data_IF_428653543704
#
_entry.id   IF_428653543704
#
_cell.length_a   1.000
_cell.length_b   1.000
_cell.length_c   1.000
_cell.angle_alpha   90.00
_cell.angle_beta   90.00
_cell.angle_gamma   90.00
#
_symmetry.space_group_name_H-M   'P 1'
#
loop_
_entity.id
_entity.type
_entity.pdbx_description
1 polymer ?
#
# COMPACT_ATOMS: atom_id res chain seq x y z
N UNK A 1 -2.35 5.93 -11.55
CA UNK A 1 -3.45 5.87 -10.58
C UNK A 1 -4.37 6.43 -9.90
N UNK A 2 -5.41 6.24 -9.77
CA UNK A 2 -6.61 6.95 -9.63
C UNK A 2 -7.38 6.70 -8.08
N UNK A 3 -6.18 6.42 -7.07
CA UNK A 3 -6.23 6.36 -6.00
C UNK A 3 -6.47 7.13 -5.00
N UNK A 4 -6.79 8.11 -5.41
CA UNK A 4 -6.98 9.02 -4.28
C UNK A 4 -8.03 8.85 -3.55
N UNK A 5 -7.75 9.43 -2.09
CA UNK A 5 -6.80 9.93 -1.66
C UNK A 5 -5.41 9.18 -0.96
N UNK A 6 -5.50 7.72 -1.14
CA UNK A 6 -4.23 7.09 -1.02
C UNK A 6 -3.09 7.80 -1.39
N UNK A 7 -2.98 6.85 -2.43
CA UNK A 7 -2.26 6.75 -3.89
C UNK A 7 -2.27 7.61 -4.64
N UNK A 8 -1.58 8.85 -5.38
CA UNK A 8 -2.26 9.21 -6.74
C UNK A 8 -1.20 10.26 -6.92
N UNK A 9 -1.18 10.80 -8.54
CA UNK A 9 -0.42 11.32 -9.49
C UNK A 9 -0.29 13.12 -8.61
N UNK A 10 1.08 13.51 -8.12
CA UNK A 10 0.04 14.64 -7.93
C UNK A 10 -0.02 15.78 -9.22
N UNK A 11 -0.64 16.52 -9.05
CA UNK A 11 -1.78 17.22 -10.30
C UNK A 11 -0.53 18.47 -10.83
N UNK A 12 0.24 18.80 -9.78
CA UNK A 12 1.78 19.74 -10.38
C UNK A 12 2.70 19.30 -10.81
N UNK A 13 3.30 17.69 -10.44
CA UNK A 13 3.82 16.87 -10.52
C UNK A 13 3.86 15.36 -11.05
N UNK A 14 3.28 15.19 -11.51
CA UNK A 14 2.28 13.77 -12.32
C UNK A 14 3.75 12.25 -11.99
N UNK A 15 5.14 12.79 -12.50
CA UNK A 15 6.01 11.84 -11.86
C UNK A 15 6.12 11.24 -10.31
N UNK A 16 5.54 12.31 -9.97
CA UNK A 16 5.39 12.21 -7.96
C UNK A 16 4.18 11.85 -7.57
N UNK A 17 4.04 10.46 -7.02
CA UNK A 17 2.81 10.32 -5.99
C UNK A 17 2.66 10.98 -4.48
N UNK A 18 1.97 10.58 -4.59
CA UNK A 18 1.39 11.54 -3.33
C UNK A 18 0.31 11.28 -2.88
N UNK A 19 0.04 10.93 -1.09
CA UNK A 19 -1.10 10.37 -0.47
C UNK A 19 -0.90 10.02 0.97
N UNK A 20 -2.02 9.25 1.47
CA UNK A 20 -1.79 9.22 2.71
C UNK A 20 -1.12 7.86 2.48
N UNK A 21 -0.91 7.24 1.82
CA UNK A 21 -0.47 5.51 2.34
C UNK A 21 1.24 6.26 1.68
N UNK A 22 1.51 7.09 0.74
CA UNK A 22 2.76 7.47 0.78
C UNK A 22 3.49 8.36 1.81
N UNK A 23 2.73 8.55 3.01
CA UNK A 23 2.96 9.71 3.61
C UNK A 23 3.52 8.66 4.66
N UNK A 24 2.98 7.33 4.93
CA UNK A 24 3.33 6.66 5.96
C UNK A 24 4.55 6.19 5.46
N UNK A 25 4.29 4.97 4.74
CA UNK A 25 5.43 4.75 4.03
C UNK A 25 6.66 5.05 3.97
N UNK A 26 6.79 6.99 3.71
CA UNK A 26 7.99 7.57 3.90
C UNK A 26 8.40 8.15 5.42
N UNK A 27 7.44 7.79 6.18
CA UNK A 27 7.78 8.17 7.92
C UNK A 27 8.20 6.90 8.39
N UNK A 28 7.62 5.51 8.14
CA UNK A 28 8.05 4.48 8.31
C UNK A 28 9.48 4.11 7.84
N UNK A 29 9.75 4.26 6.62
CA UNK A 29 11.27 4.31 5.97
C UNK A 29 12.28 5.50 6.90
N UNK A 30 11.82 6.08 7.33
CA UNK A 30 12.65 7.44 8.12
C UNK A 30 13.28 7.20 9.35
N UNK A 31 12.25 6.06 10.07
CA UNK A 31 12.39 6.00 11.07
C UNK A 31 13.02 4.17 11.63
N UNK A 32 12.86 3.75 10.44
CA UNK A 32 13.45 2.75 10.03
C UNK A 32 15.34 2.70 9.51
N UNK A 33 15.71 3.86 9.31
CA UNK A 33 16.74 4.43 8.71
C UNK A 33 16.78 4.06 7.56
N UNK A 34 16.17 3.51 6.45
CA UNK A 34 16.32 2.78 5.20
C UNK A 34 15.45 3.24 3.88
N UNK A 35 15.83 3.29 2.51
CA UNK A 35 14.98 4.24 1.43
C UNK A 35 13.83 2.82 1.29
N UNK A 36 13.11 3.72 1.03
CA UNK A 36 11.86 3.52 -0.11
C UNK A 36 11.99 3.45 -1.23
N UNK A 37 11.13 2.28 -1.96
CA UNK A 37 11.10 2.38 -3.69
C UNK A 37 9.59 2.20 -3.71
N UNK A 38 8.72 2.42 -4.16
CA UNK A 38 7.44 2.30 -4.73
C UNK A 38 7.62 1.69 -6.02
N UNK A 39 7.27 0.59 -5.89
CA UNK A 39 7.08 -0.52 -7.50
C UNK A 39 5.42 -0.97 -7.80
N UNK A 40 5.20 -0.69 -8.88
CA UNK A 40 3.68 -0.43 -9.18
C UNK A 40 3.87 -1.89 -9.92
N UNK A 41 2.41 -2.68 -9.17
CA UNK A 41 1.94 -4.29 -9.35
C UNK A 41 0.76 -4.32 -9.67
N UNK A 42 -0.01 -5.12 -10.62
CA UNK A 42 -1.38 -5.29 -10.85
C UNK A 42 -1.89 -5.70 -9.47
N UNK A 43 -3.22 -5.33 -8.97
CA UNK A 43 -3.38 -5.62 -7.50
C UNK A 43 -3.81 -7.01 -7.41
N UNK A 44 -3.88 -7.78 -8.57
CA UNK A 44 -4.07 -9.64 -8.39
C UNK A 44 -3.05 -9.99 -8.37
N UNK A 45 -1.48 -9.20 -8.50
CA UNK A 45 -0.54 -10.34 -8.05
C UNK A 45 0.05 -10.13 -6.96
N UNK A 46 -0.23 -8.94 -6.50
CA UNK A 46 0.32 -8.61 -5.18
C UNK A 46 1.24 -9.87 -4.08
N UNK A 47 0.34 -10.63 -3.96
CA UNK A 47 0.26 -11.84 -3.29
C UNK A 47 1.40 -12.64 -3.79
N UNK A 48 1.71 -12.59 -4.89
CA UNK A 48 2.30 -13.60 -5.96
C UNK A 48 3.74 -12.77 -5.81
N UNK A 49 3.65 -11.16 -5.79
CA UNK A 49 5.34 -10.70 -6.12
C UNK A 49 5.82 -10.55 -4.76
N UNK A 50 4.77 -10.33 -3.71
CA UNK A 50 5.30 -10.96 -1.97
C UNK A 50 5.97 -12.15 -1.75
N UNK A 51 4.99 -13.34 -2.38
CA UNK A 51 5.57 -14.48 -2.31
C UNK A 51 6.86 -14.81 -3.39
N UNK A 52 6.92 -14.26 -4.06
CA UNK A 52 8.29 -14.30 -4.99
C UNK A 52 9.36 -13.40 -4.62
N UNK A 53 9.84 -12.57 -3.45
CA UNK A 53 10.57 -11.59 -3.23
C UNK A 53 10.61 -10.60 -4.19
N UNK A 54 9.61 -10.08 -4.68
CA UNK A 54 9.74 -8.74 -5.54
C UNK A 54 9.57 -7.63 -5.35
N UNK A 55 8.97 -7.53 -3.80
CA UNK A 55 8.36 -6.56 -3.41
C UNK A 55 8.75 -7.03 -1.75
N UNK A 56 9.03 -6.29 -0.64
CA UNK A 56 8.88 -6.71 0.70
C UNK A 56 8.13 -6.00 1.40
N UNK A 57 6.60 -5.31 0.91
CA UNK A 57 5.82 -4.96 1.71
C UNK A 57 4.54 -4.68 0.56
N UNK A 58 3.41 -4.68 1.28
CA UNK A 58 2.43 -4.15 0.40
C UNK A 58 1.75 -3.22 1.12
N UNK A 59 1.32 -1.84 0.79
CA UNK A 59 0.85 -1.07 1.20
C UNK A 59 0.04 -0.33 0.37
N UNK A 60 -1.46 -1.10 -0.32
CA UNK A 60 -2.28 -0.76 -0.93
C UNK A 60 -3.71 -0.62 -0.63
N UNK A 61 -4.68 -0.83 0.79
CA UNK A 61 -5.58 -0.95 1.25
C UNK A 61 -5.61 -2.68 1.06
N UNK A 62 -4.66 -3.44 1.06
CA UNK A 62 -4.64 -5.07 0.96
C UNK A 62 -5.28 -5.33 2.33
N UNK A 63 -6.63 -5.84 1.94
CA UNK A 63 -7.16 -6.60 2.99
C UNK A 63 -6.55 -7.74 4.06
N UNK A 64 -6.81 -7.46 4.66
CA UNK A 64 -6.37 -8.64 6.08
C UNK A 64 -7.68 -9.42 6.22
N UNK A 65 -7.17 -10.92 5.53
CA UNK A 65 -8.05 -12.09 5.32
C UNK A 65 -7.50 -13.40 5.94
N UNK A 66 -8.67 -14.22 6.48
CA UNK A 66 -7.35 -15.60 7.26
C UNK A 66 -7.32 -16.39 5.95
N UNK A 67 -7.60 -16.32 4.73
CA UNK A 67 -6.63 -16.84 3.81
C UNK A 67 -5.45 -16.24 3.76
N UNK A 68 -5.02 -15.00 3.46
CA UNK A 68 -4.01 -14.61 3.23
C UNK A 68 -2.65 -14.66 4.52
N UNK A 69 -3.61 -14.39 5.77
CA UNK A 69 -3.30 -14.60 6.79
C UNK A 69 -2.11 -15.90 6.85
N UNK A 70 -2.47 -16.81 6.35
CA UNK A 70 -1.96 -18.38 6.17
C UNK A 70 -0.84 -18.21 5.78
N UNK A 71 -0.57 -17.15 4.52
CA UNK A 71 1.03 -17.26 4.09
C UNK A 71 1.40 -15.85 4.44
N UNK A 72 0.46 -14.78 4.42
CA UNK A 72 1.50 -13.30 4.63
C UNK A 72 1.64 -12.95 6.05
N UNK A 73 2.29 -12.29 6.30
CA UNK A 73 2.39 -10.74 7.98
C UNK A 73 1.72 -9.83 7.68
N UNK A 74 0.75 -9.55 8.46
CA UNK A 74 0.38 -8.08 8.36
C UNK A 74 0.39 -7.58 10.19
N UNK A 75 0.55 -5.92 9.66
CA UNK A 75 0.77 -5.17 10.84
C UNK A 75 -0.26 -4.84 11.56
N UNK A 76 -0.03 -4.13 12.35
CA UNK A 76 -1.39 -3.36 13.01
C UNK A 76 -2.00 -2.55 12.18
N UNK A 77 -3.19 -2.83 11.82
CA UNK A 77 -3.94 -1.82 10.85
C UNK A 77 -3.98 -0.31 11.12
N UNK A 78 -3.25 0.31 9.75
CA UNK A 78 -3.60 1.77 9.59
C UNK A 78 -4.62 2.31 9.49
N UNK A 79 -5.75 1.63 9.16
CA UNK A 79 -6.85 1.85 8.04
C UNK A 79 -7.80 1.05 8.53
N UNK A 80 -9.32 1.50 9.23
CA UNK A 80 -10.57 0.61 9.71
C UNK A 80 -11.35 1.38 8.58
N UNK A 81 -11.93 0.44 7.61
CA UNK A 81 -13.30 0.85 6.72
C UNK A 81 -14.25 0.00 7.18
N UNK A 82 -15.72 0.14 6.30
CA UNK A 82 -16.80 -0.60 6.42
C UNK A 82 -17.34 -0.39 4.96
N UNK A 83 -18.10 -1.43 4.35
CA UNK A 83 -19.25 -1.04 3.63
C UNK A 83 -19.96 -0.38 4.00
N UNK A 84 -20.22 0.82 3.15
CA UNK A 84 -21.45 2.16 3.48
C UNK A 84 -22.38 2.42 1.92
N UNK A 85 -23.30 2.78 2.21
CA UNK A 85 -24.03 2.83 1.12
C UNK A 85 -24.40 4.25 1.45
N UNK A 86 -23.96 5.67 0.02
CA UNK A 86 -23.84 7.12 0.18
C UNK A 86 -25.71 7.22 -1.01
N UNK A 87 -26.15 8.21 -0.50
CA UNK A 87 -27.29 8.48 -0.97
C UNK A 87 -26.77 10.29 -1.06
#
# INVERSE_FOLDING_TARGET
VSGAPYVFQNPSNPSQLIGFEVEIAAAMAKLMSISQKQIEVCYANLEQSLLANQIDMVMNGWEKTSDREKTELFSDPYYRYGQQVIV
#
